data_IF_082733518037
#
_entry.id   IF_082733518037
#
_cell.length_a   1.000
_cell.length_b   1.000
_cell.length_c   1.000
_cell.angle_alpha   90.00
_cell.angle_beta   90.00
_cell.angle_gamma   90.00
#
_symmetry.space_group_name_H-M   'P 1'
#
loop_
_entity.id
_entity.type
_entity.pdbx_description
1 polymer ?
#
# COMPACT_ATOMS: atom_id res chain seq x y z
N UNK A 1 14.53 -19.55 5.19
CA UNK A 1 13.41 -20.51 5.33
C UNK A 1 12.62 -20.96 3.70
N UNK A 2 13.79 -21.35 3.08
CA UNK A 2 12.91 -22.05 2.02
C UNK A 2 12.52 -21.79 0.65
N UNK A 3 12.10 -20.47 1.00
CA UNK A 3 11.46 -19.68 -0.54
C UNK A 3 12.32 -18.67 -0.77
N UNK A 4 12.17 -18.26 -2.34
CA UNK A 4 12.76 -17.57 -2.75
C UNK A 4 12.55 -16.14 -2.09
N UNK A 5 13.84 -15.16 -2.37
CA UNK A 5 13.63 -13.83 -2.05
C UNK A 5 12.07 -12.94 -1.86
N UNK A 6 12.05 -13.11 -3.09
CA UNK A 6 10.91 -12.61 -4.11
C UNK A 6 9.23 -12.97 -3.04
N UNK A 7 9.53 -14.00 -2.95
CA UNK A 7 8.10 -14.73 -2.04
C UNK A 7 7.95 -14.60 -0.71
N UNK A 8 9.66 -13.96 -0.04
CA UNK A 8 9.90 -13.94 1.18
C UNK A 8 9.55 -11.91 1.25
N UNK A 9 9.94 -11.33 0.31
CA UNK A 9 9.48 -9.77 -0.07
C UNK A 9 8.29 -9.24 -0.30
N UNK A 10 7.07 -10.26 -1.31
CA UNK A 10 5.33 -9.90 -1.06
C UNK A 10 4.45 -10.51 0.55
N UNK A 11 5.46 -11.05 1.18
CA UNK A 11 5.09 -11.37 2.21
C UNK A 11 5.16 -10.64 3.21
N UNK A 12 6.56 -10.09 3.35
CA UNK A 12 7.02 -8.79 4.38
C UNK A 12 5.88 -7.50 3.87
N UNK A 13 5.89 -7.13 2.79
CA UNK A 13 5.55 -5.98 2.08
C UNK A 13 4.07 -5.67 2.11
N UNK A 14 3.22 -6.62 1.77
CA UNK A 14 2.00 -6.62 1.45
C UNK A 14 1.02 -5.92 2.53
N UNK A 15 1.88 -5.80 3.65
CA UNK A 15 1.06 -4.95 5.09
C UNK A 15 1.66 -3.36 5.10
N UNK A 16 2.42 -3.13 4.52
CA UNK A 16 3.24 -1.67 4.36
C UNK A 16 3.67 -1.23 3.34
N UNK A 17 2.30 -0.29 3.00
CA UNK A 17 2.27 0.59 1.84
C UNK A 17 3.62 1.50 2.21
N UNK A 18 3.77 2.09 0.86
CA UNK A 18 4.86 3.08 0.80
C UNK A 18 5.83 2.71 1.33
N UNK A 19 6.71 1.93 1.84
CA UNK A 19 7.97 1.82 2.59
C UNK A 19 7.73 2.06 3.85
N UNK A 20 6.73 2.20 4.34
CA UNK A 20 6.73 2.87 5.71
C UNK A 20 5.66 1.50 6.76
N UNK A 21 6.62 1.43 7.44
CA UNK A 21 6.42 0.38 8.59
C UNK A 21 4.89 1.04 9.63
N UNK A 22 4.82 2.22 9.43
CA UNK A 22 3.75 3.05 10.27
C UNK A 22 2.45 3.35 9.37
N UNK A 23 2.56 2.85 7.99
CA UNK A 23 1.37 2.72 7.51
C UNK A 23 0.31 2.78 8.08
N UNK A 24 -0.31 1.79 9.07
CA UNK A 24 -1.51 1.38 9.82
C UNK A 24 -1.61 1.62 10.75
N UNK A 25 -0.64 2.81 11.30
CA UNK A 25 -0.42 3.41 12.56
C UNK A 25 -2.06 4.14 13.03
N UNK A 26 -3.03 3.52 13.75
CA UNK A 26 -3.75 4.55 14.20
C UNK A 26 -2.93 4.95 15.55
N UNK A 27 -2.69 6.24 15.74
CA UNK A 27 -1.88 6.40 16.93
C UNK A 27 -1.01 6.10 17.26
N UNK A 28 -0.63 4.81 16.65
CA UNK A 28 0.28 4.03 17.29
C UNK A 28 1.57 4.25 16.69
N UNK A 29 2.45 5.04 16.59
CA UNK A 29 3.67 4.76 16.45
C UNK A 29 4.14 3.69 16.71
N UNK A 30 4.59 2.78 15.88
CA UNK A 30 5.73 1.54 16.44
C UNK A 30 6.87 1.89 16.81
N UNK A 31 7.13 2.83 17.85
CA UNK A 31 8.23 3.11 18.10
C UNK A 31 8.89 2.66 18.73
N UNK A 32 8.86 1.39 19.42
CA UNK A 32 9.43 0.30 19.97
C UNK A 32 10.95 0.07 19.35
N UNK A 33 11.86 0.74 19.18
CA UNK A 33 13.12 0.93 18.74
C UNK A 33 14.03 -0.12 19.21
N UNK A 34 13.80 -0.69 20.52
CA UNK A 34 14.33 -1.85 21.44
C UNK A 34 13.31 -3.36 20.29
N UNK A 35 12.49 -3.08 19.57
CA UNK A 35 12.40 -4.78 19.46
C UNK A 35 13.02 -5.01 17.67
N UNK A 36 13.75 -6.16 18.22
CA UNK A 36 14.57 -6.83 16.92
C UNK A 36 13.52 -7.23 15.43
N UNK A 37 12.55 -7.07 15.51
CA UNK A 37 12.11 -7.33 14.74
C UNK A 37 11.56 -6.01 13.90
N UNK A 38 11.44 -5.12 14.72
CA UNK A 38 10.87 -3.57 14.00
C UNK A 38 11.88 -2.82 13.52
N UNK A 39 12.94 -3.25 13.66
CA UNK A 39 14.61 -2.21 13.24
C UNK A 39 14.62 -3.05 12.17
N UNK A 40 14.22 -5.13 12.10
CA UNK A 40 14.57 -5.82 10.89
C UNK A 40 13.44 -5.33 9.50
N UNK A 41 12.14 -5.24 9.92
CA UNK A 41 10.75 -4.84 8.93
C UNK A 41 11.56 -3.36 8.62
N UNK A 42 11.54 -2.33 9.28
CA UNK A 42 12.15 -1.17 8.97
C UNK A 42 13.08 -1.29 7.86
N UNK A 43 14.45 -1.71 7.84
CA UNK A 43 15.57 -1.61 7.39
C UNK A 43 14.82 -2.51 5.85
N UNK A 44 14.36 -3.22 5.72
CA UNK A 44 13.75 -4.19 5.04
C UNK A 44 12.49 -3.74 3.95
N UNK A 45 11.87 -2.50 4.52
CA UNK A 45 10.95 -2.00 3.88
C UNK A 45 11.65 -0.48 3.08
N UNK A 46 13.12 -0.17 3.64
CA UNK A 46 14.27 0.94 2.53
C UNK A 46 14.06 0.34 1.24
N UNK A 47 14.35 -1.55 1.14
CA UNK A 47 14.25 -1.64 -0.23
C UNK A 47 13.32 -1.21 -1.00
N UNK A 48 13.34 -1.12 -2.93
CA UNK A 48 12.56 -0.93 -3.27
C UNK A 48 12.05 -1.80 -3.71
N UNK A 49 10.38 -1.86 -4.07
CA UNK A 49 9.38 -2.12 -4.05
C UNK A 49 9.48 -2.82 -5.49
N UNK A 50 9.57 -4.31 -5.89
CA UNK A 50 9.24 -4.93 -7.13
C UNK A 50 7.99 -4.56 -7.17
N UNK A 51 7.82 -4.66 -8.60
CA UNK A 51 6.71 -4.47 -9.54
C UNK A 51 5.66 -5.35 -8.82
N UNK A 52 5.53 -6.47 -8.46
CA UNK A 52 4.96 -7.76 -7.69
C UNK A 52 4.56 -6.77 -6.68
N UNK A 53 5.30 -6.47 -5.70
CA UNK A 53 4.73 -6.02 -4.31
C UNK A 53 4.54 -4.77 -4.67
N UNK A 54 4.58 -3.78 -6.23
CA UNK A 54 3.50 -2.96 -6.04
C UNK A 54 2.37 -3.41 -6.88
N UNK A 55 2.57 -4.51 -7.45
CA UNK A 55 0.82 -4.84 -7.91
C UNK A 55 -0.28 -5.49 -6.66
N UNK A 56 0.36 -5.93 -5.58
CA UNK A 56 -0.29 -6.90 -4.35
C UNK A 56 -0.61 -5.35 -3.53
N UNK A 57 0.26 -4.17 -3.37
CA UNK A 57 -0.26 -3.37 -2.92
C UNK A 57 -1.11 -2.93 -3.22
N UNK A 58 -1.24 -2.48 -4.85
CA UNK A 58 -2.48 -2.23 -5.53
C UNK A 58 -3.71 -2.88 -5.43
N UNK A 59 -3.70 -3.57 -5.63
CA UNK A 59 -5.07 -4.48 -5.08
C UNK A 59 -5.23 -4.51 -3.82
N UNK A 60 -4.43 -4.59 -2.67
CA UNK A 60 -5.06 -4.16 -1.52
C UNK A 60 -6.23 -2.86 -1.09
N UNK A 61 -5.54 -2.11 -1.41
CA UNK A 61 -5.83 -0.52 -2.37
C UNK A 61 -7.35 -0.63 -2.93
N UNK A 62 -7.34 -1.45 -3.31
CA UNK A 62 -8.68 -1.32 -4.82
C UNK A 62 -9.31 -2.35 -3.93
N UNK A 63 -9.26 -3.74 -3.59
CA UNK A 63 -10.17 -4.54 -3.09
C UNK A 63 -10.54 -4.86 -1.79
N UNK A 64 -11.74 -4.48 -1.36
CA UNK A 64 -12.13 -4.85 0.31
C UNK A 64 -13.25 -5.74 0.00
N UNK A 65 -14.31 -5.15 0.59
CA UNK A 65 -15.52 -6.10 0.04
C UNK A 65 -15.98 -6.09 -1.11
N UNK A 66 -15.35 -4.76 -1.74
CA UNK A 66 -15.88 -4.12 -3.53
C UNK A 66 -14.52 -3.90 -3.99
N UNK A 67 -14.71 -3.98 -5.40
CA UNK A 67 -13.53 -3.28 -5.99
C UNK A 67 -14.14 -1.63 -6.38
N UNK A 68 -13.16 -0.93 -5.83
CA UNK A 68 -12.87 0.70 -5.70
C UNK A 68 -12.10 1.18 -6.41
N UNK A 69 -11.65 2.65 -6.59
CA UNK A 69 -11.04 3.35 -6.87
C UNK A 69 -9.91 3.98 -5.44
N UNK A 70 -8.64 3.86 -5.48
CA UNK A 70 -7.68 3.95 -4.79
C UNK A 70 -8.09 5.64 -4.35
N UNK A 71 -8.63 6.22 -5.00
CA UNK A 71 -9.55 7.87 -4.09
C UNK A 71 -10.23 7.48 -3.10
N UNK A 72 -11.20 7.16 -3.73
CA UNK A 72 -12.32 6.25 -2.53
C UNK A 72 -11.95 5.53 -1.55
N UNK A 73 -10.80 4.58 -1.34
CA UNK A 73 -10.39 3.58 -0.29
C UNK A 73 -9.45 4.40 0.60
N UNK A 74 -9.22 5.99 -0.04
CA UNK A 74 -7.88 6.38 0.85
C UNK A 74 -8.96 7.50 1.61
N UNK A 75 -10.14 8.30 1.28
CA UNK A 75 -11.12 8.45 1.65
C UNK A 75 -11.78 8.07 2.73
N UNK A 76 -12.06 6.36 2.59
CA UNK A 76 -12.54 5.52 3.18
C UNK A 76 -11.46 5.53 4.86
N UNK A 77 -10.71 5.28 4.68
CA UNK A 77 -9.25 5.05 5.59
C UNK A 77 -9.71 6.38 6.24
N UNK A 78 -9.37 7.67 5.80
CA UNK A 78 -9.62 8.84 6.49
C UNK A 78 -10.79 9.02 7.43
N UNK A 79 -11.73 8.45 7.03
CA UNK A 79 -12.98 8.56 7.74
C UNK A 79 -13.06 7.62 8.73
N UNK A 80 -12.49 6.64 8.92
CA UNK A 80 -12.57 5.65 9.63
C UNK A 80 -11.34 5.92 10.88
N UNK A 81 -10.19 6.20 10.49
CA UNK A 81 -8.68 6.36 11.21
C UNK A 81 -8.64 7.84 11.71
N UNK A 82 -8.71 8.82 10.45
CA UNK A 82 -8.73 10.44 11.31
C UNK A 82 -7.34 10.29 10.46
N UNK A 83 -6.79 11.55 10.82
CA UNK A 83 -5.76 11.84 9.81
C UNK A 83 -4.32 11.59 11.12
N UNK A 84 -3.44 10.98 11.15
CA UNK A 84 -2.35 10.85 11.25
C UNK A 84 -0.52 11.08 10.87
N UNK A 85 0.33 10.86 11.36
CA UNK A 85 1.49 11.80 11.11
C UNK A 85 1.94 11.53 9.52
N UNK A 86 1.45 10.01 8.70
CA UNK A 86 2.28 9.77 7.47
C UNK A 86 0.97 9.97 6.63
N UNK A 87 -0.26 10.66 6.41
CA UNK A 87 -1.13 10.86 5.92
C UNK A 87 -1.13 11.32 4.53
N UNK A 88 -0.60 12.51 4.79
CA UNK A 88 -0.30 12.84 3.40
C UNK A 88 0.96 12.71 2.61
N UNK A 89 1.70 11.87 3.45
CA UNK A 89 2.85 10.63 2.47
C UNK A 89 2.29 9.80 1.71
N UNK A 90 1.12 8.64 2.46
CA UNK A 90 0.57 8.44 1.68
C UNK A 90 -0.44 8.68 1.02
N UNK A 91 -1.41 9.54 0.79
CA UNK A 91 -2.14 9.96 -0.02
C UNK A 91 -1.05 10.51 -1.04
N UNK A 92 -0.22 11.22 -1.25
CA UNK A 92 0.58 11.41 -2.30
C UNK A 92 1.13 10.29 -3.60
N UNK A 93 1.61 8.99 -2.52
CA UNK A 93 2.61 7.74 -2.79
C UNK A 93 1.37 7.16 -3.70
N UNK A 94 0.25 6.95 -3.29
CA UNK A 94 -1.09 6.25 -2.96
C UNK A 94 -1.35 7.03 -4.83
N UNK A 95 -1.63 7.89 -4.71
CA UNK A 95 -1.69 8.07 -5.91
C UNK A 95 -0.31 7.97 -7.36
N UNK A 96 1.02 8.74 -6.63
CA UNK A 96 1.86 8.08 -7.61
C UNK A 96 1.77 6.42 -8.10
N UNK A 97 1.51 5.63 -7.30
CA UNK A 97 1.48 4.12 -7.45
C UNK A 97 0.08 3.67 -8.39
N UNK A 98 -0.41 4.83 -8.36
CA UNK A 98 -1.58 4.06 -9.65
C UNK A 98 -1.39 5.06 -10.66
N UNK A 99 -0.63 6.26 -10.42
CA UNK A 99 -0.10 6.49 -12.08
C UNK A 99 1.12 6.01 -12.65
N UNK A 100 2.17 4.97 -11.88
CA UNK A 100 3.09 3.80 -12.49
C UNK A 100 2.26 3.39 -12.96
N UNK A 101 1.19 2.47 -12.76
CA UNK A 101 0.53 1.59 -13.33
C UNK A 101 -0.20 1.75 -15.17
N UNK A 102 -0.70 3.27 -14.72
CA UNK A 102 -1.80 4.08 -16.14
C UNK A 102 -0.62 3.95 -16.81
N UNK A 103 0.59 4.61 -16.55
CA UNK A 103 2.19 4.82 -17.25
C UNK A 103 2.30 3.78 -17.91
N UNK A 104 2.59 2.49 -17.29
CA UNK A 104 3.09 1.28 -17.44
C UNK A 104 2.01 0.59 -18.41
N UNK A 105 0.80 0.52 -18.04
CA UNK A 105 -0.44 0.22 -19.07
C UNK A 105 -0.46 1.20 -21.13
N UNK A 106 -0.33 2.43 -20.65
CA UNK A 106 -0.46 3.00 -21.78
C UNK A 106 -2.06 3.57 -21.33
N UNK A 107 -2.59 3.51 -20.69
CA UNK A 107 -4.29 3.97 -20.14
C UNK A 107 -4.51 3.85 -19.04
N UNK A 108 -5.59 4.52 -18.82
CA UNK A 108 -6.53 4.28 -17.35
C UNK A 108 -6.50 2.74 -16.59
N UNK A 109 -5.67 2.54 -15.18
CA UNK A 109 -5.76 1.17 -15.10
C UNK A 109 -7.30 0.75 -14.99
N UNK A 110 -8.21 2.36 -14.17
CA UNK A 110 -9.45 1.45 -14.01
C UNK A 110 -10.37 1.11 -15.13
N UNK A 111 -9.94 1.38 -16.26
CA UNK A 111 -10.82 0.85 -17.16
C UNK A 111 -10.80 -0.49 -17.35
N UNK A 112 -9.91 -1.09 -17.13
CA UNK A 112 -9.64 -2.77 -16.83
C UNK A 112 -10.83 -2.81 -16.15
N UNK A 113 -11.61 -2.20 -15.02
CA UNK A 113 -12.50 -2.53 -14.26
C UNK A 113 -13.86 -2.47 -14.12
N UNK A 114 -14.59 -2.45 -15.28
CA UNK A 114 -16.27 -2.19 -15.15
C UNK A 114 -16.88 -1.74 -13.80
N UNK A 115 -16.43 -3.12 -12.65
CA UNK A 115 -17.25 -2.96 -11.79
C UNK A 115 -16.85 -1.50 -10.67
N UNK A 116 -15.73 -1.14 -11.17
CA UNK A 116 -15.15 0.64 -10.57
C UNK A 116 -16.39 1.05 -10.69
N UNK A 117 -17.24 1.36 -11.68
CA UNK A 117 -18.31 1.86 -12.08
C UNK A 117 -19.86 2.63 -11.19
N UNK A 118 -20.14 0.81 -11.14
CA UNK A 118 -20.35 0.74 -9.90
C UNK A 118 -20.87 1.08 -8.38
N UNK A 119 -19.38 0.99 -7.98
CA UNK A 119 -19.10 1.26 -7.00
C UNK A 119 -18.51 3.09 -6.56
N UNK A 120 -18.47 3.29 -7.46
CA UNK A 120 -18.27 5.28 -7.33
C UNK A 120 -19.11 5.87 -6.27
#
# INVERSE_FOLDING_TARGET
>A
LGYSEEYAGICIKHSFLNNDINCLANDRDYTDSLNENYNFIKNYLLKEYTIYEKIINLCDLMCTTKLQTVEKRMIDLLLRHGVYKNTHYHLIETLKLKEYFDDLLGYNLYDLFPEIKENL
#
